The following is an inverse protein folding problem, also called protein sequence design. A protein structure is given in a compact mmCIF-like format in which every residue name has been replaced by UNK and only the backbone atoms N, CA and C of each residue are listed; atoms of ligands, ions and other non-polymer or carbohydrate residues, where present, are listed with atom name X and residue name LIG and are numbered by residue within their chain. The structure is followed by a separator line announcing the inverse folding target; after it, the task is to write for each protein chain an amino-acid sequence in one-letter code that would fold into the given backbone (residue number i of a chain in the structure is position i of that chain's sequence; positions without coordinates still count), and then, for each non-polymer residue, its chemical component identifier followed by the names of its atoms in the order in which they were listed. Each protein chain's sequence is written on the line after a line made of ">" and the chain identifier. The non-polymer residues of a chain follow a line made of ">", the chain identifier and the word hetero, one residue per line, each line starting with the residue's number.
data_IF_844380775159
#
_entry.id   IF_844380775159
#
_cell.length_a   1.000
_cell.length_b   1.000
_cell.length_c   1.000
_cell.angle_alpha   90.00
_cell.angle_beta   90.00
_cell.angle_gamma   90.00
#
_symmetry.space_group_name_H-M   'P 1'
#
loop_
_entity.id
_entity.type
_entity.pdbx_description
1 polymer ?
#
# COMPACT_ATOMS: atom_id res chain seq x y z
N UNK A 1 -50.87 57.48 -16.83
CA UNK A 1 -49.84 56.52 -17.01
C UNK A 1 -48.24 56.82 -15.94
N UNK A 2 -48.35 56.07 -15.37
CA UNK A 2 -46.88 55.56 -14.41
C UNK A 2 -45.79 54.98 -15.10
N UNK A 3 -44.89 55.51 -14.53
CA UNK A 3 -43.68 54.76 -15.53
C UNK A 3 -42.95 53.22 -14.46
N UNK A 4 -43.16 52.57 -15.21
CA UNK A 4 -42.82 51.38 -14.71
C UNK A 4 -41.22 50.80 -14.88
N UNK A 5 -39.88 51.68 -14.62
CA UNK A 5 -39.15 51.60 -14.92
C UNK A 5 -37.76 51.33 -13.43
N UNK A 6 -39.02 51.01 -12.44
CA UNK A 6 -38.06 50.68 -11.05
C UNK A 6 -38.06 49.10 -11.01
N UNK A 7 -39.21 47.97 -11.17
CA UNK A 7 -39.21 46.80 -10.92
C UNK A 7 -37.94 46.27 -11.94
N UNK A 8 -37.58 46.23 -12.76
CA UNK A 8 -36.51 45.38 -13.52
C UNK A 8 -35.03 45.48 -13.15
N UNK A 9 -34.92 46.50 -12.12
CA UNK A 9 -33.50 46.93 -11.76
C UNK A 9 -33.52 46.02 -9.98
N UNK A 10 -34.66 46.09 -9.42
CA UNK A 10 -34.94 45.44 -8.38
C UNK A 10 -34.69 43.93 -8.66
N UNK A 11 -35.30 43.71 -9.75
CA UNK A 11 -35.64 42.22 -10.18
C UNK A 11 -34.00 41.56 -10.58
N UNK A 12 -33.15 42.20 -11.30
CA UNK A 12 -31.69 42.39 -11.59
C UNK A 12 -31.09 41.85 -10.40
N UNK A 13 -31.03 42.58 -9.36
CA UNK A 13 -29.91 42.34 -8.39
C UNK A 13 -30.17 41.94 -7.16
N UNK A 14 -31.48 40.91 -7.02
CA UNK A 14 -32.09 39.80 -6.30
C UNK A 14 -31.59 38.60 -7.29
N UNK A 15 -31.83 38.44 -8.58
CA UNK A 15 -30.99 37.49 -9.00
C UNK A 15 -29.40 37.42 -9.05
N UNK A 16 -28.74 38.35 -9.07
CA UNK A 16 -27.83 38.61 -9.01
C UNK A 16 -26.84 38.18 -7.64
N UNK A 17 -27.84 38.13 -6.72
CA UNK A 17 -27.46 37.90 -4.84
C UNK A 17 -28.04 36.29 -5.13
N UNK A 18 -28.95 35.61 -5.73
CA UNK A 18 -29.03 34.43 -5.91
C UNK A 18 -28.08 33.94 -6.31
N UNK A 19 -27.53 34.16 -7.21
CA UNK A 19 -26.24 33.41 -8.06
C UNK A 19 -24.99 33.06 -7.26
N UNK A 20 -24.64 34.43 -6.52
CA UNK A 20 -23.41 34.57 -5.24
C UNK A 20 -23.72 33.51 -4.43
N UNK A 21 -25.26 33.72 -3.85
CA UNK A 21 -24.88 32.27 -2.81
C UNK A 21 -25.25 31.37 -3.06
N UNK A 22 -25.62 30.72 -4.44
CA UNK A 22 -25.53 29.54 -5.18
C UNK A 22 -23.87 29.05 -5.41
N UNK A 23 -23.13 30.23 -5.63
CA UNK A 23 -21.99 30.01 -6.05
C UNK A 23 -21.19 29.68 -4.43
N UNK A 24 -21.35 30.38 -3.30
CA UNK A 24 -20.78 30.03 -2.15
C UNK A 24 -21.17 28.58 -1.69
N UNK A 25 -22.60 28.27 -1.91
CA UNK A 25 -22.90 27.14 -1.23
C UNK A 25 -22.11 25.49 -2.16
N UNK A 26 -22.36 26.09 -3.40
CA UNK A 26 -21.54 24.87 -4.62
C UNK A 26 -19.91 24.91 -4.32
N UNK A 27 -19.54 26.39 -3.74
CA UNK A 27 -17.99 26.34 -3.37
C UNK A 27 -17.39 25.20 -2.64
N UNK A 28 -19.02 25.61 -1.35
CA UNK A 28 -18.53 24.73 0.23
C UNK A 28 -18.61 23.27 0.09
N UNK A 29 -19.80 22.98 -0.65
CA UNK A 29 -19.99 21.43 -1.13
C UNK A 29 -18.80 20.89 -1.59
N UNK A 30 -18.26 21.56 -2.88
CA UNK A 30 -17.11 20.73 -3.58
C UNK A 30 -16.07 20.64 -2.28
N UNK A 31 -15.85 21.89 -1.60
CA UNK A 31 -14.58 21.76 -0.47
C UNK A 31 -15.03 20.74 0.45
N UNK A 32 -16.15 20.34 1.24
CA UNK A 32 -16.22 19.47 1.42
C UNK A 32 -16.19 18.29 1.36
N UNK A 33 -16.63 17.84 -0.08
CA UNK A 33 -16.87 16.88 -0.77
C UNK A 33 -15.47 16.23 -1.30
N UNK A 34 -14.50 17.30 -1.51
CA UNK A 34 -13.24 16.74 -2.00
C UNK A 34 -12.43 16.27 -0.66
N UNK A 35 -12.40 16.74 0.63
CA UNK A 35 -11.78 16.50 1.95
C UNK A 35 -12.35 15.19 2.08
N UNK A 36 -13.65 14.63 1.83
CA UNK A 36 -14.20 13.65 2.44
C UNK A 36 -13.71 12.49 1.21
N UNK A 37 -13.88 12.53 0.67
CA UNK A 37 -12.61 11.71 -0.51
C UNK A 37 -11.79 11.51 -0.42
N UNK A 38 -10.86 11.84 0.04
CA UNK A 38 -9.24 11.89 0.07
C UNK A 38 -9.51 11.09 1.53
N UNK A 39 -9.92 11.58 2.37
CA UNK A 39 -10.07 10.89 3.78
C UNK A 39 -10.62 9.60 3.67
N UNK A 40 -11.44 9.15 2.90
CA UNK A 40 -12.20 7.69 2.28
C UNK A 40 -10.87 7.14 1.65
N UNK A 41 -9.80 7.53 0.55
CA UNK A 41 -8.83 6.79 0.05
C UNK A 41 -7.86 6.73 0.66
N UNK A 42 -7.33 7.41 1.74
CA UNK A 42 -6.22 6.79 2.86
C UNK A 42 -7.00 6.01 3.71
N UNK A 43 -8.23 6.05 4.28
CA UNK A 43 -8.79 5.03 4.99
C UNK A 43 -8.45 3.23 4.59
N UNK A 44 -8.89 3.34 3.26
CA UNK A 44 -8.80 1.96 2.20
C UNK A 44 -7.68 1.73 2.21
N UNK A 45 -6.60 2.39 2.12
CA UNK A 45 -5.30 2.11 1.63
C UNK A 45 -4.56 1.33 3.33
N UNK A 46 -4.95 1.90 4.42
CA UNK A 46 -5.20 1.18 5.74
C UNK A 46 -5.14 -0.04 6.09
N UNK A 47 -6.88 -0.43 5.22
CA UNK A 47 -7.04 -1.73 5.53
C UNK A 47 -6.32 -2.67 4.50
N UNK A 48 -6.11 -2.07 3.38
CA UNK A 48 -5.36 -3.14 2.16
C UNK A 48 -4.00 -3.43 3.33
N UNK A 49 -3.00 -2.04 3.88
CA UNK A 49 -1.94 -3.42 4.71
C UNK A 49 -2.16 -3.62 5.99
N UNK A 50 -2.94 -3.61 6.34
CA UNK A 50 -4.24 -4.64 7.07
C UNK A 50 -3.95 -5.94 6.58
N UNK A 51 -5.07 -6.11 5.57
CA UNK A 51 -5.69 -7.51 4.93
C UNK A 51 -4.15 -8.00 4.10
N UNK A 52 -3.13 -7.15 3.53
CA UNK A 52 -1.77 -7.59 3.20
C UNK A 52 -1.01 -8.44 4.86
N UNK A 53 -1.16 -7.76 5.69
CA UNK A 53 -0.16 -8.81 7.02
C UNK A 53 -0.72 -9.50 7.30
N UNK A 54 -2.38 -9.36 7.24
CA UNK A 54 -3.61 -10.83 7.87
C UNK A 54 -2.80 -11.99 6.66
N UNK A 55 -2.90 -11.90 5.76
CA UNK A 55 -3.16 -12.56 4.51
C UNK A 55 -1.61 -13.14 4.37
N UNK A 56 -0.93 -12.50 4.42
CA UNK A 56 0.70 -12.76 4.67
C UNK A 56 1.16 -13.92 6.33
N UNK A 57 0.17 -13.78 7.06
CA UNK A 57 0.79 -14.44 8.58
C UNK A 57 -0.61 -15.74 8.24
N UNK A 58 -1.31 -15.35 7.87
CA UNK A 58 -2.58 -17.03 7.04
C UNK A 58 -1.46 -17.84 6.65
N UNK A 59 -1.36 -17.48 5.30
CA UNK A 59 -0.73 -17.86 4.29
C UNK A 59 1.14 -18.49 4.91
N UNK A 60 2.01 -17.89 6.10
CA UNK A 60 2.72 -18.41 6.40
C UNK A 60 2.69 -19.92 7.29
N UNK A 61 1.46 -19.49 8.72
CA UNK A 61 0.89 -20.08 9.10
C UNK A 61 0.63 -21.36 8.39
N UNK A 62 -0.19 -21.32 7.64
CA UNK A 62 -0.96 -22.62 6.81
C UNK A 62 -0.27 -23.43 5.95
N UNK A 63 1.39 -23.07 5.63
CA UNK A 63 1.89 -23.86 4.95
C UNK A 63 3.49 -24.59 6.29
N UNK A 64 3.68 -23.53 7.26
CA UNK A 64 5.13 -23.81 7.56
C UNK A 64 5.05 -25.06 8.37
N UNK A 65 3.96 -26.00 8.70
CA UNK A 65 3.63 -27.19 9.40
C UNK A 65 3.81 -28.22 8.66
N UNK A 66 3.33 -28.24 7.30
CA UNK A 66 3.27 -28.97 6.25
C UNK A 66 4.37 -28.97 5.17
N UNK A 67 5.17 -30.03 5.83
CA UNK A 67 6.88 -29.93 5.20
C UNK A 67 6.27 -30.50 3.51
N UNK A 68 6.80 -29.22 2.60
CA UNK A 68 6.67 -29.78 1.44
C UNK A 68 5.21 -29.73 0.75
N UNK A 69 4.50 -29.08 1.50
CA UNK A 69 3.68 -28.21 0.83
C UNK A 69 4.18 -26.62 -0.13
N UNK A 70 3.90 -26.40 -1.27
CA UNK A 70 3.86 -25.30 -2.12
C UNK A 70 2.76 -24.61 -2.37
N UNK A 71 2.48 -23.75 -1.84
CA UNK A 71 0.99 -22.56 -2.23
C UNK A 71 1.82 -21.03 -3.28
N UNK A 72 0.82 -20.89 -4.02
CA UNK A 72 0.97 -19.38 -4.43
C UNK A 72 0.71 -18.12 -3.39
N UNK A 73 0.89 -17.71 -3.45
CA UNK A 73 -0.18 -16.94 -2.60
C UNK A 73 0.28 -14.72 -3.57
N UNK A 74 -0.62 -14.73 -3.31
CA UNK A 74 -1.17 -12.73 -4.33
C UNK A 74 -1.37 -12.56 -3.17
N UNK A 75 -0.98 -11.55 -2.51
CA UNK A 75 -1.08 -10.35 -1.65
C UNK A 75 -1.21 -9.63 -2.21
N UNK A 76 -2.25 -8.55 -2.12
CA UNK A 76 -2.59 -7.16 -2.50
C UNK A 76 -1.91 -6.02 -1.57
N UNK A 77 -0.90 -4.72 -2.47
CA UNK A 77 -0.34 -4.07 -2.03
C UNK A 77 -1.12 -2.72 -1.83
N UNK A 78 -1.40 -1.79 -1.67
CA UNK A 78 -1.66 -0.25 -1.85
C UNK A 78 -1.04 0.23 -2.76
N UNK A 79 -1.87 0.79 -3.70
CA UNK A 79 -0.48 1.45 -5.03
C UNK A 79 0.55 2.64 -4.49
N UNK A 80 0.35 3.14 -3.01
CA UNK A 80 1.22 3.82 -2.72
C UNK A 80 2.81 2.85 -2.76
N UNK A 81 2.89 1.82 -2.41
CA UNK A 81 3.84 1.04 -2.43
C UNK A 81 4.40 0.40 -3.68
N UNK A 82 5.44 0.52 -3.82
CA UNK A 82 6.17 0.16 -4.74
C UNK A 82 6.78 -1.53 -4.81
N UNK A 83 6.97 -2.01 -3.75
CA UNK A 83 6.89 -3.12 -3.56
C UNK A 83 6.93 -3.50 -2.11
N UNK A 84 7.28 -4.74 -2.15
CA UNK A 84 7.86 -5.88 -1.47
C UNK A 84 9.46 -6.29 -0.80
N UNK A 85 9.94 -5.94 0.24
CA UNK A 85 11.46 -6.80 0.47
C UNK A 85 11.55 -7.90 1.46
N UNK A 86 11.15 -8.99 1.52
CA UNK A 86 11.36 -10.25 2.52
C UNK A 86 13.32 -10.47 2.75
N UNK A 87 13.21 -10.65 4.03
CA UNK A 87 14.59 -10.67 4.48
C UNK A 87 14.63 -12.27 5.53
N UNK A 88 15.88 -12.94 5.28
CA UNK A 88 16.10 -13.85 6.24
C UNK A 88 16.12 -13.48 7.38
N UNK A 89 15.56 -13.34 8.87
CA UNK A 89 15.65 -12.95 9.87
C UNK A 89 17.09 -13.67 10.93
N UNK A 90 17.56 -14.48 10.47
CA UNK A 90 18.59 -15.13 10.86
C UNK A 90 20.35 -13.82 10.07
N UNK A 91 19.73 -14.02 8.69
CA UNK A 91 20.79 -13.62 7.78
C UNK A 91 21.31 -12.17 7.30
N UNK A 92 20.09 -11.47 7.51
CA UNK A 92 19.60 -10.44 6.91
C UNK A 92 20.40 -9.67 5.93
N UNK A 93 20.38 -10.51 5.06
CA UNK A 93 21.29 -10.53 3.62
C UNK A 93 22.61 -9.54 3.68
N UNK A 94 23.51 -10.22 5.33
CA UNK A 94 24.49 -9.66 5.16
C UNK A 94 25.62 -9.91 4.04
N UNK A 95 26.47 -8.92 4.04
CA UNK A 95 27.42 -9.04 2.44
C UNK A 95 26.63 -8.60 1.31
N UNK A 96 25.08 -8.71 0.98
CA UNK A 96 24.30 -8.15 0.15
C UNK A 96 23.87 -6.79 -0.22
N UNK A 97 24.08 -6.09 -1.01
CA UNK A 97 23.11 -4.71 -1.45
C UNK A 97 21.67 -5.28 -1.89
N UNK A 98 20.61 -5.07 -1.12
CA UNK A 98 19.19 -5.48 -1.07
C UNK A 98 18.95 -4.16 -2.61
N UNK A 99 18.31 -4.82 -3.68
CA UNK A 99 17.50 -3.98 -4.26
C UNK A 99 16.13 -4.48 -4.96
N UNK A 100 15.29 -3.32 -4.46
CA UNK A 100 13.98 -3.49 -5.47
C UNK A 100 14.20 -3.18 -6.91
N UNK A 101 14.30 -4.11 -7.80
CA UNK A 101 14.20 -3.84 -9.39
C UNK A 101 12.33 -3.94 -9.89
N UNK A 102 11.97 -2.29 -10.54
CA UNK A 102 11.31 -1.99 -11.20
C UNK A 102 11.11 -2.15 -12.52
N UNK A 103 9.35 -2.93 -12.92
CA UNK A 103 9.35 -2.90 -14.27
C UNK A 103 9.99 -1.93 -15.27
N UNK A 104 9.99 -0.59 -14.84
CA UNK A 104 10.41 0.68 -15.42
C UNK A 104 11.79 0.84 -15.87
N UNK A 105 12.61 -0.50 -15.59
CA UNK A 105 14.19 -0.13 -15.27
C UNK A 105 15.03 0.36 -14.72
N UNK A 106 13.79 0.71 -13.82
CA UNK A 106 14.35 1.63 -12.24
C UNK A 106 14.50 0.69 -10.86
N UNK A 107 15.68 1.16 -9.95
CA UNK A 107 15.97 -0.13 -9.08
C UNK A 107 16.07 1.28 -7.93
N UNK A 108 15.48 0.70 -6.67
CA UNK A 108 15.42 1.29 -5.47
C UNK A 108 16.11 0.20 -4.31
N UNK A 109 17.35 0.69 -4.35
CA UNK A 109 18.62 0.39 -2.79
C UNK A 109 17.92 0.40 -1.80
N UNK A 110 17.68 -0.88 -1.25
CA UNK A 110 16.93 -0.97 0.31
C UNK A 110 17.74 -1.38 1.03
N UNK A 111 18.78 -0.85 1.37
CA UNK A 111 19.96 -0.89 2.67
C UNK A 111 19.56 -0.68 3.74
N UNK A 112 18.57 0.18 3.49
CA UNK A 112 18.09 0.57 5.37
C UNK A 112 17.58 -0.64 5.76
N UNK A 113 16.97 -0.65 4.65
CA UNK A 113 16.16 -2.74 5.49
C UNK A 113 16.83 -3.93 5.78
N UNK A 114 18.25 -3.86 5.74
CA UNK A 114 19.60 -4.82 6.23
C UNK A 114 20.04 -4.66 7.90
N UNK A 115 19.62 -2.91 7.72
CA UNK A 115 20.19 -2.61 9.46
C UNK A 115 18.87 -3.03 10.24
N UNK A 116 17.54 -2.17 9.83
CA UNK A 116 16.48 -2.80 10.63
C UNK A 116 16.15 -4.32 10.84
N UNK A 117 16.87 -5.58 10.06
CA UNK A 117 16.66 -6.90 9.96
C UNK A 117 17.59 -7.08 11.16
N UNK A 118 19.16 -6.14 10.88
CA UNK A 118 19.94 -7.08 12.02
C UNK A 118 19.91 -6.58 13.76
N UNK A 119 19.02 -5.35 13.51
CA UNK A 119 17.83 -5.14 14.96
C UNK A 119 17.00 -6.25 15.33
N UNK A 120 17.02 -7.43 14.50
CA UNK A 120 15.72 -8.22 14.87
C UNK A 120 14.49 -7.13 15.12
N UNK A 121 14.49 -6.24 14.47
CA UNK A 121 13.08 -5.68 14.90
C UNK A 121 11.90 -5.79 13.86
N UNK A 122 12.35 -5.86 12.43
CA UNK A 122 11.33 -5.77 11.43
C UNK A 122 12.17 -6.74 10.07
N UNK A 123 11.53 -8.48 9.44
CA UNK A 123 11.84 -8.53 8.52
C UNK A 123 11.58 -8.64 6.95
N UNK A 124 10.39 -7.92 7.23
CA UNK A 124 9.40 -8.08 5.63
C UNK A 124 9.36 -6.24 5.69
N UNK A 125 9.55 -5.63 4.72
CA UNK A 125 9.58 -4.03 4.68
C UNK A 125 8.90 -3.99 3.16
N UNK A 126 8.02 -2.86 3.07
CA UNK A 126 7.31 -2.13 2.02
C UNK A 126 8.65 -0.76 1.72
N UNK A 127 8.25 -1.13 0.38
CA UNK A 127 9.12 -0.02 0.22
C UNK A 127 8.31 1.03 -0.58
N UNK A 128 8.02 2.46 -0.34
CA UNK A 128 8.48 3.05 0.69
C UNK A 128 8.31 2.72 2.20
N UNK A 129 9.40 2.89 2.79
CA UNK A 129 9.40 2.58 4.33
C UNK A 129 7.85 3.10 5.09
N UNK A 130 6.73 2.74 4.68
CA UNK A 130 5.56 3.44 5.48
C UNK A 130 4.42 2.49 5.91
N UNK A 131 4.01 3.19 7.23
CA UNK A 131 3.37 2.33 8.20
C UNK A 131 4.08 1.27 9.21
N UNK A 132 3.26 -0.08 9.93
CA UNK A 132 3.94 -0.87 10.69
C UNK A 132 4.91 -1.50 10.32
N UNK A 133 5.97 -1.59 11.96
CA UNK A 133 6.77 -2.85 11.31
C UNK A 133 6.43 -4.22 11.34
N UNK A 134 6.69 -5.13 10.31
CA UNK A 134 6.34 -6.36 10.16
C UNK A 134 7.59 -7.07 9.93
N UNK A 135 7.16 -8.06 11.43
CA UNK A 135 8.51 -9.12 11.56
C UNK A 135 7.19 -10.68 11.81
N UNK A 136 8.06 -11.55 11.01
CA UNK A 136 7.39 -12.77 11.13
C UNK A 136 8.64 -13.91 10.50
N UNK A 137 8.89 -13.93 12.01
CA UNK A 137 9.75 -15.28 12.33
C UNK A 137 10.04 -16.62 11.59
N UNK A 138 8.82 -17.14 11.44
CA UNK A 138 8.50 -18.23 10.76
C UNK A 138 9.13 -18.51 9.56
N UNK A 139 8.95 -16.70 8.79
CA UNK A 139 9.50 -16.94 7.35
C UNK A 139 11.06 -16.97 7.60
N UNK A 140 11.58 -18.22 6.27
CA UNK A 140 12.86 -17.98 5.38
C UNK A 140 13.16 -17.68 3.83
N UNK A 141 14.26 -17.26 3.89
CA UNK A 141 14.62 -16.46 2.74
C UNK A 141 15.92 -16.91 2.33
N UNK A 142 16.28 -17.12 1.28
CA UNK A 142 17.48 -17.40 0.72
C UNK A 142 18.66 -15.81 0.80
N UNK A 143 18.57 -15.19 1.77
CA UNK A 143 19.22 -13.55 1.56
C UNK A 143 17.91 -12.64 2.19
N UNK A 144 17.41 -11.94 0.91
CA UNK A 144 16.54 -11.31 0.61
C UNK A 144 16.15 -11.65 -0.83
N UNK A 145 14.87 -11.02 -0.41
CA UNK A 145 13.85 -11.24 -1.60
C UNK A 145 12.83 -10.29 -1.72
N UNK A 146 12.95 -8.69 -2.99
CA UNK A 146 12.25 -7.96 -3.25
C UNK A 146 11.98 -8.14 -4.49
N UNK A 147 10.46 -8.13 -4.38
CA UNK A 147 8.83 -8.09 -5.35
C UNK A 147 8.40 -6.68 -5.61
N UNK A 148 8.16 -6.22 -6.76
CA UNK A 148 7.49 -5.34 -7.10
C UNK A 148 6.22 -4.94 -7.30
N UNK A 149 5.25 -4.32 -6.76
CA UNK A 149 4.02 -3.88 -6.80
C UNK A 149 3.28 -3.72 -8.10
N UNK A 150 3.23 -4.21 -8.83
CA UNK A 150 2.55 -4.60 -10.46
C UNK A 150 1.36 -4.80 -10.40
N UNK A 151 0.99 -5.69 -9.78
CA UNK A 151 -0.80 -6.35 -9.48
C UNK A 151 -0.91 -6.81 -8.37
N UNK A 152 -0.12 -6.46 -7.32
CA UNK A 152 -0.21 -7.27 -5.88
C UNK A 152 1.70 -7.92 -6.23
N UNK A 153 1.78 -8.63 -5.18
CA UNK A 153 2.99 -9.26 -5.19
C UNK A 153 2.70 -10.90 -4.48
N UNK A 154 2.93 -11.94 -6.11
CA UNK A 154 2.91 -12.96 -6.21
C UNK A 154 4.26 -13.73 -5.76
N UNK A 155 4.30 -14.63 -4.56
CA UNK A 155 5.16 -15.20 -3.79
C UNK A 155 5.20 -16.46 -3.72
N UNK A 156 5.81 -17.49 -3.71
CA UNK A 156 5.45 -19.01 -3.76
C UNK A 156 6.38 -19.33 -2.13
N UNK A 157 5.39 -19.39 -1.33
CA UNK A 157 5.58 -20.42 0.14
C UNK A 157 5.75 -21.99 -0.34
N UNK A 158 6.91 -21.92 0.49
CA UNK A 158 6.83 -23.51 0.35
C UNK A 158 7.39 -23.96 2.46
N UNK A 159 6.72 -24.72 2.92
CA UNK A 159 6.38 -25.29 4.28
C UNK A 159 8.01 -26.44 4.37
N UNK A 160 9.00 -25.99 5.26
CA UNK A 160 9.86 -26.19 5.51
C UNK A 160 9.52 -27.74 6.96
N UNK A 161 8.14 -27.96 7.13
CA UNK A 161 8.09 -28.48 8.49
C UNK A 161 8.45 -27.73 9.62
N UNK A 162 8.89 -26.68 9.58
CA UNK A 162 9.49 -25.23 10.78
C UNK A 162 9.40 -23.93 10.53
N UNK A 163 9.58 -23.74 9.37
CA UNK A 163 9.35 -22.38 8.68
C UNK A 163 8.64 -22.23 7.14
N UNK A 164 7.52 -21.04 6.97
CA UNK A 164 7.77 -20.96 5.76
C UNK A 164 8.74 -20.25 4.51
N UNK A 165 9.59 -21.16 3.61
CA UNK A 165 10.26 -20.87 2.63
C UNK A 165 9.77 -19.51 1.82
N UNK A 166 10.30 -17.98 1.62
CA UNK A 166 9.51 -17.32 0.47
C UNK A 166 10.37 -17.59 -0.60
N UNK A 167 9.97 -17.62 -1.92
CA UNK A 167 10.64 -17.59 -3.06
C UNK A 167 9.89 -16.85 -4.04
N UNK A 168 10.44 -16.55 -5.32
CA UNK A 168 9.70 -15.90 -6.70
C UNK A 168 8.78 -17.04 -7.23
N UNK A 169 7.52 -16.81 -7.30
CA UNK A 169 6.86 -17.57 -8.22
C UNK A 169 6.83 -17.66 -10.05
N UNK A 170 7.64 -19.16 -10.41
CA UNK A 170 8.14 -18.82 -11.40
C UNK A 170 6.83 -19.25 -12.26
N UNK A 171 6.64 -18.71 -13.54
CA UNK A 171 5.27 -18.75 -14.55
C UNK A 171 6.03 -19.56 -15.17
N UNK A 172 6.00 -21.25 -14.97
CA UNK A 172 6.75 -22.39 -15.94
C UNK A 172 5.47 -21.66 -17.22
#
# INVERSE_FOLDING_TARGET
>A
MANGTGAKKAQIVEQVFIFILAGLVFILIISYGYRAIQYFIEKQEQVVLVDFRNDLELAVEGVRRDFGTVRKVTLKLPSDYDGVCFFDPNSCAEGQNPVLELPSRSSIKVGWAQEACRLKSENVFLVPRVGEKLYFPDLAVEGYLCIPNVEGVTIRLEGTGKKAKVSVWENG
#
